data_IF_539015190703
#
_entry.id   IF_539015190703
#
_cell.length_a   1.000
_cell.length_b   1.000
_cell.length_c   1.000
_cell.angle_alpha   90.00
_cell.angle_beta   90.00
_cell.angle_gamma   90.00
#
_symmetry.space_group_name_H-M   'P 1'
#
loop_
_entity.id
_entity.type
_entity.pdbx_description
1 polymer ?
#
# COMPACT_ATOMS: atom_id res chain seq x y z
N UNK A 1 -8.49 17.76 3.44
CA UNK A 1 -8.83 17.21 4.47
C UNK A 1 -8.32 15.92 5.19
N UNK A 2 -8.84 14.82 4.11
CA UNK A 2 -7.80 13.71 4.34
C UNK A 2 -6.31 13.38 4.54
N UNK A 3 -5.41 13.67 3.95
CA UNK A 3 -3.90 14.09 4.84
C UNK A 3 -3.62 14.46 6.35
N UNK A 4 -4.80 15.57 6.28
CA UNK A 4 -4.69 15.51 8.42
C UNK A 4 -5.34 14.02 9.07
N UNK A 5 -6.11 13.56 8.53
CA UNK A 5 -6.38 12.53 9.03
C UNK A 5 -5.94 11.47 9.53
N UNK A 6 -5.05 10.91 8.47
CA UNK A 6 -3.95 9.80 7.81
C UNK A 6 -3.06 10.38 8.97
N UNK A 7 -2.08 11.24 8.94
CA UNK A 7 -0.99 12.02 9.81
C UNK A 7 -1.53 12.11 11.37
N UNK A 8 -3.18 12.21 12.05
CA UNK A 8 -3.59 12.43 13.01
C UNK A 8 -3.78 10.88 13.61
N UNK A 9 -3.74 9.51 12.41
CA UNK A 9 -3.88 7.95 13.00
C UNK A 9 -2.30 7.36 13.15
N UNK A 10 -1.13 8.32 12.14
CA UNK A 10 -0.07 7.72 12.42
C UNK A 10 0.61 8.40 14.05
N UNK A 11 0.14 9.92 14.40
CA UNK A 11 0.44 10.66 15.46
C UNK A 11 0.15 9.71 16.90
N UNK A 12 -1.07 8.97 16.48
CA UNK A 12 -1.25 8.24 17.63
C UNK A 12 -0.90 6.75 18.25
N UNK A 13 -0.20 6.43 17.50
CA UNK A 13 0.68 5.02 17.43
C UNK A 13 1.79 5.48 18.64
N UNK A 14 2.18 4.57 19.82
CA UNK A 14 3.33 4.78 20.41
C UNK A 14 4.33 4.00 19.32
N UNK A 15 5.96 4.62 19.53
CA UNK A 15 7.30 3.92 18.61
C UNK A 15 7.07 2.54 19.07
N UNK A 16 6.77 1.93 17.96
CA UNK A 16 7.39 0.15 18.39
C UNK A 16 8.38 0.17 18.14
N UNK A 17 8.94 -0.84 18.76
CA UNK A 17 10.37 -1.65 18.69
C UNK A 17 10.26 -2.81 17.35
N UNK A 18 11.11 -2.97 16.47
CA UNK A 18 11.28 -3.76 15.79
C UNK A 18 10.54 -5.51 16.44
N UNK A 19 8.91 -5.53 15.95
CA UNK A 19 8.81 -7.00 16.22
C UNK A 19 7.55 -8.04 15.44
N UNK A 20 7.61 -8.91 15.44
CA UNK A 20 7.05 -9.70 14.68
C UNK A 20 5.39 -9.20 15.07
N UNK A 21 4.52 -9.08 14.11
CA UNK A 21 3.20 -8.34 14.30
C UNK A 21 2.53 -9.12 12.71
N UNK A 22 1.17 -9.92 13.26
CA UNK A 22 -0.15 -10.13 12.59
C UNK A 22 -0.31 -9.50 11.48
N UNK A 23 0.09 -9.75 10.31
CA UNK A 23 -0.15 -8.78 9.26
C UNK A 23 -1.77 -8.54 9.17
N UNK A 24 -2.36 -9.90 8.80
CA UNK A 24 -4.14 -9.73 8.59
C UNK A 24 -4.65 -8.67 10.05
N UNK A 25 -4.02 -8.79 11.32
CA UNK A 25 -5.26 -7.66 12.13
C UNK A 25 -4.21 -6.52 11.86
N UNK A 26 -3.19 -5.90 11.76
CA UNK A 26 -2.87 -4.79 11.43
C UNK A 26 -3.61 -4.40 10.09
N UNK A 27 -3.82 -5.06 8.68
CA UNK A 27 -4.80 -4.61 7.40
C UNK A 27 -6.05 -4.74 8.39
N UNK A 28 -6.77 -5.25 9.19
CA UNK A 28 -8.00 -5.02 9.56
C UNK A 28 -7.66 -3.70 10.33
N UNK A 29 -6.94 -3.05 11.36
CA UNK A 29 -7.13 -1.93 11.62
C UNK A 29 -7.03 -0.77 10.80
N UNK A 30 -6.47 -0.60 9.39
CA UNK A 30 -5.86 -0.11 8.03
C UNK A 30 -7.38 0.06 8.18
N UNK A 31 -7.92 -0.96 7.73
CA UNK A 31 -9.51 -1.27 6.54
C UNK A 31 -10.09 -0.67 6.97
N UNK A 32 -10.49 -0.82 8.82
CA UNK A 32 -11.29 -0.16 9.44
C UNK A 32 -11.25 1.69 9.71
N UNK A 33 -10.09 1.89 9.33
CA UNK A 33 -9.99 3.57 8.78
C UNK A 33 -10.59 4.04 7.76
N UNK A 34 -10.36 3.06 6.55
CA UNK A 34 -10.68 3.79 5.42
C UNK A 34 -12.02 2.85 5.01
N UNK A 35 -12.50 2.09 5.47
CA UNK A 35 -14.01 1.95 5.51
C UNK A 35 -14.97 2.72 5.43
N UNK A 36 -15.20 3.51 5.77
CA UNK A 36 -16.07 5.15 5.66
C UNK A 36 -15.61 5.91 4.66
N UNK A 37 -14.59 6.15 4.19
CA UNK A 37 -14.37 6.90 2.95
C UNK A 37 -14.39 6.37 1.61
N UNK A 38 -13.78 4.86 1.71
CA UNK A 38 -14.42 4.12 0.44
C UNK A 38 -15.84 3.63 -0.12
N UNK A 39 -16.33 3.46 1.45
CA UNK A 39 -18.21 3.63 1.09
C UNK A 39 -18.72 5.23 0.46
N UNK A 40 -17.79 6.09 1.17
CA UNK A 40 -18.34 7.27 0.67
C UNK A 40 -18.26 8.21 -0.71
N UNK A 41 -17.22 6.98 -1.62
CA UNK A 41 -16.97 6.83 -3.30
C UNK A 41 -17.63 5.92 -3.75
N UNK A 42 -18.43 5.02 -3.20
CA UNK A 42 -18.72 4.40 -3.77
C UNK A 42 -17.34 3.13 -4.36
N UNK A 43 -16.32 2.94 -3.34
CA UNK A 43 -15.05 2.25 -3.37
C UNK A 43 -15.36 0.69 -3.15
N UNK A 44 -15.15 -0.02 -4.17
CA UNK A 44 -14.76 -1.31 -3.27
C UNK A 44 -13.38 -1.59 -2.98
N UNK A 45 -13.15 -1.35 -1.38
CA UNK A 45 -11.95 -2.16 -0.99
C UNK A 45 -12.00 -3.55 -0.32
N UNK A 46 -11.08 -4.43 -1.01
CA UNK A 46 -10.90 -5.66 -0.51
C UNK A 46 -9.48 -5.83 0.27
N UNK A 47 -9.32 -6.77 1.18
CA UNK A 47 -8.37 -7.21 1.95
C UNK A 47 -7.73 -9.22 1.52
N UNK A 48 -6.91 -9.25 1.53
CA UNK A 48 -6.73 -10.76 1.16
C UNK A 48 -5.84 -11.49 1.78
N UNK A 49 -5.50 -12.28 2.61
CA UNK A 49 -4.05 -12.38 3.49
C UNK A 49 -4.88 -13.50 4.55
N UNK A 50 -3.76 -14.24 4.88
CA UNK A 50 -4.36 -15.67 5.81
C UNK A 50 -3.70 -14.91 7.20
N UNK A 51 -4.93 -15.33 8.05
CA UNK A 51 -4.46 -15.07 9.44
C UNK A 51 -3.61 -15.52 10.47
N UNK A 52 -2.80 -16.38 9.72
CA UNK A 52 -1.41 -16.86 10.09
C UNK A 52 -0.07 -16.08 9.82
N UNK A 53 0.21 -15.33 9.08
CA UNK A 53 1.07 -14.37 8.33
C UNK A 53 1.65 -13.37 9.44
N UNK A 54 2.75 -13.74 9.92
CA UNK A 54 3.27 -12.71 10.77
C UNK A 54 5.06 -12.24 9.98
N UNK A 55 5.45 -11.09 10.24
CA UNK A 55 6.44 -11.01 10.18
C UNK A 55 7.07 -9.54 11.12
N UNK A 56 8.46 -9.53 10.93
CA UNK A 56 9.54 -9.18 11.53
C UNK A 56 9.44 -7.51 10.68
N UNK A 57 8.53 -6.66 11.36
CA UNK A 57 8.39 -5.02 11.06
C UNK A 57 7.85 -4.33 11.91
N UNK A 58 8.39 -2.60 11.97
CA UNK A 58 7.85 -2.00 12.87
C UNK A 58 6.19 -1.53 12.29
N UNK A 59 5.25 -1.60 13.36
CA UNK A 59 3.91 -1.48 12.74
C UNK A 59 3.70 -0.27 11.89
N UNK A 60 4.11 0.80 12.53
CA UNK A 60 4.37 2.22 11.91
C UNK A 60 4.97 1.95 10.51
N UNK A 61 5.51 1.29 10.55
CA UNK A 61 6.24 1.41 8.79
C UNK A 61 5.23 -0.02 7.62
N UNK A 62 4.77 -1.02 8.34
CA UNK A 62 3.82 -1.49 7.75
C UNK A 62 2.56 -0.45 7.49
N UNK A 63 2.32 -0.15 7.98
CA UNK A 63 0.95 1.00 8.17
C UNK A 63 0.80 2.01 7.23
N UNK A 64 2.20 2.81 7.23
CA UNK A 64 2.89 3.35 6.53
C UNK A 64 2.51 3.26 5.26
N UNK A 65 3.43 1.67 4.79
CA UNK A 65 3.39 1.10 3.20
C UNK A 65 1.43 1.01 2.88
N UNK A 66 0.80 0.69 3.57
CA UNK A 66 -0.71 -0.11 3.60
C UNK A 66 -1.49 1.32 2.97
N UNK A 67 -0.74 2.65 4.06
CA UNK A 67 -1.83 3.60 3.98
C UNK A 67 -1.24 4.44 2.61
N UNK A 68 0.12 4.61 2.43
CA UNK A 68 0.11 5.56 1.24
C UNK A 68 -0.35 4.86 -0.29
N UNK A 69 0.03 3.43 -0.22
CA UNK A 69 -0.33 2.60 -0.95
C UNK A 69 -2.65 2.17 -1.75
N UNK A 70 -2.75 2.17 -0.47
CA UNK A 70 -4.41 2.60 -0.56
C UNK A 70 -5.01 3.61 -0.88
N UNK A 71 -4.19 4.74 -0.84
CA UNK A 71 -4.19 6.13 -0.69
C UNK A 71 -3.71 6.78 -2.13
N UNK A 72 -2.96 6.20 -2.74
CA UNK A 72 -2.62 6.32 -4.19
C UNK A 72 -3.19 5.32 -4.93
N UNK A 73 -4.07 4.31 -4.87
CA UNK A 73 -4.71 3.91 -5.58
C UNK A 73 -6.34 4.55 -5.57
N UNK A 74 -6.64 5.00 -4.70
CA UNK A 74 -8.09 5.99 -4.17
C UNK A 74 -8.55 6.72 -5.14
N UNK A 75 -7.07 7.65 -5.39
CA UNK A 75 -7.24 9.02 -6.13
C UNK A 75 -6.89 8.04 -7.64
N UNK A 76 -6.52 7.12 -8.01
CA UNK A 76 -6.95 6.30 -9.34
C UNK A 76 -8.02 5.83 -9.52
N UNK A 77 -9.13 5.31 -8.77
CA UNK A 77 -10.08 5.18 -9.09
C UNK A 77 -10.93 5.98 -8.47
N UNK A 78 -11.08 7.20 -7.95
CA UNK A 78 -11.84 7.84 -7.44
C UNK A 78 -12.63 8.48 -8.43
N UNK A 79 -13.72 8.57 -8.99
CA UNK A 79 -14.51 9.10 -9.89
C UNK A 79 -14.85 8.21 -11.50
N UNK A 80 -14.36 7.50 -11.24
CA UNK A 80 -14.67 6.36 -12.72
C UNK A 80 -15.59 5.19 -12.44
N UNK A 81 -15.97 4.16 -13.17
CA UNK A 81 -17.38 3.92 -13.54
C UNK A 81 -16.48 2.67 -12.29
N UNK A 82 -15.57 1.79 -12.98
CA UNK A 82 -15.06 0.97 -11.77
C UNK A 82 -14.01 1.16 -10.76
N UNK A 83 -14.60 0.76 -9.64
CA UNK A 83 -13.90 1.45 -8.46
C UNK A 83 -13.33 0.42 -7.44
N UNK A 84 -12.44 -0.36 -8.16
CA UNK A 84 -11.50 -1.85 -7.03
C UNK A 84 -10.34 -1.52 -6.77
N UNK A 85 -10.16 -1.71 -5.09
CA UNK A 85 -8.77 -2.18 -4.75
C UNK A 85 -8.74 -3.17 -3.71
N UNK A 86 -7.49 -4.08 -4.39
CA UNK A 86 -6.98 -5.12 -3.56
C UNK A 86 -6.33 -5.04 -3.22
N UNK A 87 -5.68 -5.27 -1.72
CA UNK A 87 -5.00 -5.64 -1.00
C UNK A 87 -4.56 -7.05 -0.91
N UNK A 88 -3.58 -7.71 -1.32
CA UNK A 88 -3.53 -9.11 -1.47
C UNK A 88 -1.97 -9.37 -0.32
N UNK A 89 -1.70 -10.27 0.71
CA UNK A 89 -0.83 -10.48 1.06
C UNK A 89 -0.61 -11.82 1.14
N UNK A 90 0.23 -12.70 0.40
CA UNK A 90 1.03 -14.03 0.28
C UNK A 90 2.55 -14.47 1.00
N UNK A 91 2.78 -15.54 1.26
CA UNK A 91 4.54 -15.57 1.24
C UNK A 91 4.64 -17.03 0.84
N UNK A 92 5.97 -17.13 0.71
CA UNK A 92 6.88 -18.42 0.11
C UNK A 92 7.89 -18.19 1.36
N UNK A 93 8.55 -19.20 1.05
CA UNK A 93 9.51 -19.87 2.06
C UNK A 93 10.47 -18.78 2.33
N UNK A 94 10.78 -18.40 1.29
CA UNK A 94 12.73 -17.05 1.37
C UNK A 94 11.57 -15.35 1.36
N UNK A 95 10.20 -15.32 1.20
CA UNK A 95 9.57 -13.91 0.75
C UNK A 95 8.16 -13.61 1.41
N UNK A 96 7.72 -12.57 2.19
CA UNK A 96 6.62 -12.06 1.70
C UNK A 96 6.45 -11.02 0.65
N UNK A 97 5.41 -11.26 -0.05
CA UNK A 97 4.58 -10.58 -0.99
C UNK A 97 3.59 -9.68 -0.76
N UNK A 98 3.78 -8.21 -1.06
CA UNK A 98 2.35 -7.91 -0.79
C UNK A 98 2.01 -7.04 -2.30
N UNK A 99 0.64 -7.37 -2.68
CA UNK A 99 0.41 -6.78 -3.92
C UNK A 99 -1.02 -5.58 -3.58
N UNK A 100 -0.43 -4.22 -4.64
CA UNK A 100 -2.05 -3.58 -3.83
C UNK A 100 -2.35 -3.54 -5.66
N UNK A 101 -3.23 -3.82 -5.73
CA UNK A 101 -4.14 -3.28 -7.14
C UNK A 101 -5.39 -2.80 -7.11
N UNK A 102 -5.51 -2.09 -8.16
CA UNK A 102 -6.71 -1.31 -8.77
C UNK A 102 -7.04 -0.92 -10.01
N UNK A 103 -8.07 -0.26 -10.00
CA UNK A 103 -9.09 -0.55 -11.06
C UNK A 103 -8.87 0.99 -12.04
N UNK A 104 -7.62 1.12 -11.88
CA UNK A 104 -7.22 2.74 -12.42
C UNK A 104 -6.63 2.73 -13.84
N UNK A 105 -6.01 3.72 -14.36
CA UNK A 105 -5.51 4.02 -15.00
C UNK A 105 -4.42 2.99 -15.67
N UNK A 106 -3.89 2.92 -14.40
CA UNK A 106 -2.42 2.29 -14.60
C UNK A 106 -1.17 2.88 -14.69
N UNK A 107 -0.08 2.64 -14.75
CA UNK A 107 1.08 3.34 -14.74
C UNK A 107 1.34 3.48 -16.24
N UNK A 108 1.67 4.75 -17.16
CA UNK A 108 2.42 4.77 -18.37
C UNK A 108 3.50 4.30 -18.86
N UNK A 109 3.46 3.30 -19.57
CA UNK A 109 4.41 2.53 -20.18
C UNK A 109 5.80 3.35 -20.19
N UNK A 110 6.68 2.90 -19.79
CA UNK A 110 8.27 3.40 -19.72
C UNK A 110 8.75 4.56 -18.18
N UNK A 111 7.17 4.82 -17.49
CA UNK A 111 7.35 5.48 -16.18
C UNK A 111 7.71 4.74 -15.33
N UNK A 112 7.43 3.26 -14.94
CA UNK A 112 7.74 2.12 -14.33
C UNK A 112 8.28 2.47 -13.29
N UNK A 113 9.67 3.02 -13.59
CA UNK A 113 10.54 3.31 -12.44
C UNK A 113 10.73 4.85 -11.85
N UNK A 114 10.30 5.88 -12.62
CA UNK A 114 10.28 7.31 -12.63
C UNK A 114 9.05 7.50 -11.31
N UNK A 115 8.24 6.53 -11.26
CA UNK A 115 6.51 7.05 -10.38
C UNK A 115 7.56 6.82 -8.86
N UNK A 116 8.34 6.26 -8.89
CA UNK A 116 9.12 6.12 -7.75
C UNK A 116 10.30 7.25 -6.89
N UNK A 117 10.12 8.35 -7.92
CA UNK A 117 11.15 9.16 -7.48
C UNK A 117 10.66 10.41 -6.62
N UNK A 118 10.97 11.38 -5.82
CA UNK A 118 10.62 11.68 -5.41
C UNK A 118 10.02 13.46 -6.10
N UNK A 119 8.76 14.09 -5.77
CA UNK A 119 8.22 14.84 -6.42
C UNK A 119 7.25 14.19 -7.80
N UNK A 120 7.76 13.24 -8.07
CA UNK A 120 7.24 12.69 -9.15
C UNK A 120 5.65 12.39 -9.39
N UNK A 121 4.77 13.48 -9.41
CA UNK A 121 3.19 12.77 -9.81
C UNK A 121 2.66 13.26 -11.05
N UNK A 122 1.59 13.15 -11.64
CA UNK A 122 0.65 13.42 -12.48
C UNK A 122 -0.54 14.15 -11.89
N UNK A 123 -0.52 14.64 -10.55
CA UNK A 123 -1.93 15.45 -9.36
C UNK A 123 -1.58 16.99 -9.49
N UNK A 124 -2.21 17.71 -9.54
CA UNK A 124 -2.26 18.85 -9.45
C UNK A 124 -2.64 19.27 -8.17
N UNK A 125 -2.86 18.53 -6.91
CA UNK A 125 -2.25 18.69 -5.63
C UNK A 125 -1.92 17.67 -5.03
N UNK A 126 -1.11 16.89 -5.59
CA UNK A 126 -0.21 15.84 -5.01
C UNK A 126 1.57 16.13 -5.08
N UNK A 127 1.95 15.96 -3.51
CA UNK A 127 3.46 16.31 -3.05
C UNK A 127 4.45 15.34 -4.18
N UNK A 128 4.28 13.84 -4.92
CA UNK A 128 4.66 13.52 -4.92
C UNK A 128 5.63 12.42 -4.17
N UNK A 129 5.21 12.17 -2.69
CA UNK A 129 5.90 11.44 -1.83
C UNK A 129 5.71 10.19 -1.36
N UNK A 130 4.47 10.11 -1.72
CA UNK A 130 3.96 8.92 -0.90
C UNK A 130 4.52 6.85 -1.84
N UNK A 131 4.48 6.92 -2.79
CA UNK A 131 5.42 6.26 -3.42
C UNK A 131 7.09 5.91 -3.13
N UNK A 132 7.53 7.18 -2.86
CA UNK A 132 8.70 7.58 -2.50
C UNK A 132 9.05 6.86 -1.05
N UNK A 133 7.91 7.55 -0.23
CA UNK A 133 8.10 6.75 1.30
C UNK A 133 8.06 5.34 1.25
N UNK A 134 7.23 4.69 0.33
CA UNK A 134 6.82 3.44 0.59
C UNK A 134 8.22 2.61 -0.21
N UNK A 135 9.04 3.66 -1.16
CA UNK A 135 10.34 2.77 -1.35
C UNK A 135 11.31 2.75 -0.67
N UNK A 136 11.83 3.72 0.45
CA UNK A 136 12.32 4.63 1.47
C UNK A 136 12.25 2.92 2.41
N UNK A 137 10.86 2.69 2.96
CA UNK A 137 10.86 2.02 3.84
C UNK A 137 11.14 0.23 3.51
N UNK A 138 10.27 -0.22 2.78
CA UNK A 138 11.08 -1.34 1.25
C UNK A 138 12.08 -1.96 1.85
N UNK A 139 12.89 -0.26 0.90
CA UNK A 139 15.12 -0.75 0.85
C UNK A 139 15.37 -0.90 2.55
N UNK A 140 14.53 -0.35 3.56
CA UNK A 140 14.68 -0.37 4.91
C UNK A 140 14.99 -1.77 5.61
N UNK A 141 14.18 -2.46 4.66
CA UNK A 141 13.68 -3.74 4.89
C UNK A 141 14.35 -4.94 3.88
N UNK A 142 15.44 -4.59 3.26
CA UNK A 142 16.07 -4.85 2.19
C UNK A 142 15.20 -5.84 1.00
N UNK A 143 14.08 -5.17 0.64
CA UNK A 143 13.06 -5.29 -0.15
C UNK A 143 12.82 -4.81 -1.42
N UNK A 144 12.23 -4.92 -2.10
CA UNK A 144 12.10 -4.54 -3.70
C UNK A 144 10.55 -4.16 -3.67
N UNK A 145 10.57 -3.26 -4.54
CA UNK A 145 8.81 -2.60 -5.13
C UNK A 145 8.98 -2.38 -6.51
N UNK A 146 7.97 -2.59 -7.16
CA UNK A 146 7.79 -2.87 -8.85
C UNK A 146 6.55 -2.67 -9.05
N UNK A 147 5.94 -2.15 -9.96
CA UNK A 147 4.81 -1.86 -10.35
C UNK A 147 4.57 -2.63 -12.06
N UNK A 148 3.63 -3.10 -12.51
CA UNK A 148 2.98 -3.24 -13.80
C UNK A 148 1.55 -3.55 -13.83
N UNK A 149 1.20 -3.36 -15.48
CA UNK A 149 -0.56 -3.57 -15.60
C UNK A 149 -1.16 -4.71 -14.85
N UNK A 150 -2.20 -4.35 -14.37
CA UNK A 150 -3.30 -5.34 -13.80
C UNK A 150 -3.82 -6.35 -14.65
N UNK A 151 -3.76 -7.69 -14.34
CA UNK A 151 -4.26 -8.65 -15.72
C UNK A 151 -5.81 -8.89 -15.61
N UNK A 152 -6.38 -8.61 -14.01
CA UNK A 152 -7.38 -8.30 -13.42
C UNK A 152 -8.69 -7.54 -13.64
N UNK A 153 -7.62 -6.23 -13.05
CA UNK A 153 -8.15 -5.56 -12.86
C UNK A 153 -7.98 -4.09 -14.18
N UNK A 154 -7.01 -4.53 -14.63
CA UNK A 154 -6.89 -3.33 -16.25
C UNK A 154 -6.03 -2.45 -15.41
N UNK A 155 -6.05 -1.75 -14.37
CA UNK A 155 -5.13 -0.56 -13.86
C UNK A 155 -3.63 -0.77 -13.16
N UNK A 156 -3.34 -0.17 -12.04
CA UNK A 156 -1.92 -0.97 -11.96
C UNK A 156 -2.09 -1.90 -10.40
N UNK A 157 -0.87 -2.78 -10.74
CA UNK A 157 -0.43 -3.54 -9.97
C UNK A 157 1.37 -3.60 -9.21
N UNK A 158 0.86 -2.78 -7.85
CA UNK A 158 2.22 -2.68 -7.44
C UNK A 158 2.63 -4.21 -6.28
N UNK A 159 3.74 -4.63 -6.94
CA UNK A 159 4.55 -5.78 -5.87
C UNK A 159 5.28 -5.20 -5.05
N UNK A 160 4.94 -5.48 -3.83
CA UNK A 160 6.02 -5.05 -2.32
C UNK A 160 6.80 -6.42 -2.23
N UNK A 161 7.87 -6.77 -2.19
CA UNK A 161 8.68 -8.30 -1.77
C UNK A 161 9.59 -7.59 -0.88
N UNK A 162 9.16 -8.43 0.39
CA UNK A 162 10.32 -8.52 1.64
C UNK A 162 11.16 -9.86 1.86
N UNK A 163 12.31 -10.00 2.28
CA UNK A 163 12.86 -11.15 2.31
C UNK A 163 12.48 -11.43 3.92
N UNK A 164 12.52 -12.82 3.91
CA UNK A 164 12.19 -13.35 5.35
C UNK A 164 13.64 -13.61 5.47
N UNK A 165 14.36 -13.30 6.63
CA UNK A 165 15.56 -13.49 7.68
C UNK A 165 15.47 -15.33 7.47
N UNK A 166 16.87 -15.25 7.32
CA UNK A 166 17.63 -16.73 7.81
C UNK A 166 17.19 -16.88 9.21
N UNK A 167 16.08 -17.91 9.26
CA UNK A 167 15.90 -18.42 11.02
C UNK A 167 17.45 -18.80 11.77
#
# INVERSE_FOLDING_TARGET
>A
AYSNLIVNFLRKRKRTIDSEINLSSALKEVGGFYQTIVKSFDITLNFVCEDTIEYKIKQIDFESIVINMITNAFEQVKGRENRKITVTISQSASHLIIYFEDSGTGVPEGKEKEIFRPFETTKENGIGLGLNIVKDIVEKYHGDISVKRSETMLGAKFIVTLPKGDE
#
